data_IF_971779427295
#
_entry.id   IF_971779427295
#
_cell.length_a   1.000
_cell.length_b   1.000
_cell.length_c   1.000
_cell.angle_alpha   90.00
_cell.angle_beta   90.00
_cell.angle_gamma   90.00
#
_symmetry.space_group_name_H-M   'P 1'
#
loop_
_entity.id
_entity.type
_entity.pdbx_description
1 polymer ?
#
# COMPACT_ATOMS: atom_id res chain seq x y z
N UNK A 1 0.88 -13.54 25.93
CA UNK A 1 0.95 -12.05 24.71
C UNK A 1 0.34 -11.07 25.10
N UNK A 2 1.20 -10.20 24.35
CA UNK A 2 0.01 -8.88 24.78
C UNK A 2 -1.46 -8.41 23.70
N UNK A 3 -2.01 -8.30 24.06
CA UNK A 3 -3.51 -7.88 23.64
C UNK A 3 -3.43 -6.67 22.69
N UNK A 4 -3.85 -7.11 22.12
CA UNK A 4 -4.15 -5.83 21.17
C UNK A 4 -5.55 -5.31 20.49
N UNK A 5 -6.39 -4.21 21.13
CA UNK A 5 -7.40 -3.82 20.60
C UNK A 5 -7.30 -3.50 19.15
N UNK A 6 -7.72 -3.52 18.20
CA UNK A 6 -7.55 -3.29 16.93
C UNK A 6 -8.63 -2.68 15.85
N UNK A 7 -8.38 -1.36 15.07
CA UNK A 7 -9.74 -0.66 14.10
C UNK A 7 -9.12 -0.21 13.21
N UNK A 8 -10.07 -1.15 11.95
CA UNK A 8 -10.08 -0.93 10.58
C UNK A 8 -11.13 -0.17 10.60
N UNK A 9 -10.98 0.74 9.90
CA UNK A 9 -12.52 1.43 9.35
C UNK A 9 -12.88 1.05 8.14
N UNK A 10 -11.87 0.34 7.42
CA UNK A 10 -11.97 0.30 5.92
C UNK A 10 -11.56 -1.21 5.65
N UNK A 11 -11.75 -2.28 6.21
CA UNK A 11 -11.47 -3.64 5.89
C UNK A 11 -11.90 -3.81 4.36
N UNK A 12 -11.02 -3.77 3.40
CA UNK A 12 -11.26 -4.39 2.07
C UNK A 12 -9.51 -3.99 1.15
N UNK A 13 -9.20 -4.96 0.16
CA UNK A 13 -8.47 -4.92 -0.83
C UNK A 13 -6.65 -4.87 -0.07
N UNK A 14 -6.10 -4.07 0.29
CA UNK A 14 -5.05 -3.86 0.80
C UNK A 14 -4.71 -3.65 2.18
N UNK A 15 -6.12 -3.21 2.56
CA UNK A 15 -5.98 -3.19 4.38
C UNK A 15 -6.73 -4.50 4.63
N UNK A 16 -7.56 -5.25 4.68
CA UNK A 16 -7.76 -6.36 4.83
C UNK A 16 -6.83 -7.35 4.55
N UNK A 17 -5.59 -7.51 3.49
CA UNK A 17 -4.41 -7.90 3.28
C UNK A 17 -3.69 -7.95 4.46
N UNK A 18 -3.28 -6.77 4.78
CA UNK A 18 -2.59 -6.08 5.80
C UNK A 18 -2.71 -6.77 6.95
N UNK A 19 -4.17 -6.59 7.41
CA UNK A 19 -4.84 -6.62 8.78
C UNK A 19 -4.75 -8.60 8.88
N UNK A 20 -4.41 -9.59 7.75
CA UNK A 20 -4.60 -10.92 7.50
C UNK A 20 -3.44 -11.15 7.68
N UNK A 21 -2.36 -10.84 7.13
CA UNK A 21 -1.30 -10.96 7.35
C UNK A 21 -0.62 -10.56 8.67
N UNK A 22 -0.75 -9.54 9.20
CA UNK A 22 -0.07 -9.28 10.46
C UNK A 22 -0.83 -9.81 11.32
N UNK A 23 -2.01 -10.31 11.34
CA UNK A 23 -2.83 -11.41 12.34
C UNK A 23 -2.10 -13.20 12.11
N UNK A 24 -2.14 -13.19 11.48
CA UNK A 24 -1.61 -14.47 11.01
C UNK A 24 0.22 -14.67 11.20
N UNK A 25 0.62 -13.64 11.13
CA UNK A 25 2.39 -14.06 11.46
C UNK A 25 2.90 -12.68 12.85
N UNK A 26 1.74 -12.62 13.26
CA UNK A 26 2.01 -12.30 14.62
C UNK A 26 2.37 -13.12 15.92
N UNK A 27 3.04 -12.26 16.62
CA UNK A 27 3.32 -12.77 17.91
C UNK A 27 1.81 -12.17 19.66
N UNK A 28 1.57 -11.06 19.21
CA UNK A 28 0.23 -10.28 19.94
C UNK A 28 -0.59 -11.06 19.51
N UNK A 29 -1.96 -10.91 20.53
CA UNK A 29 -3.17 -11.29 20.53
C UNK A 29 -3.97 -10.19 19.62
N UNK A 30 -4.33 -10.47 18.51
CA UNK A 30 -4.89 -9.29 18.12
C UNK A 30 -6.61 -9.56 18.37
N UNK A 31 -7.74 -8.34 18.58
CA UNK A 31 -8.83 -8.07 18.70
C UNK A 31 -8.95 -7.41 17.35
N UNK A 32 -10.18 -7.27 16.64
CA UNK A 32 -10.36 -6.67 15.64
C UNK A 32 -11.68 -6.25 15.39
N UNK A 33 -11.88 -4.52 15.25
CA UNK A 33 -13.25 -4.24 14.72
C UNK A 33 -12.96 -3.46 14.10
N UNK A 34 -13.46 -3.91 12.76
CA UNK A 34 -13.16 -3.83 11.33
C UNK A 34 -14.51 -3.30 10.61
N UNK A 35 -15.09 -2.24 9.75
CA UNK A 35 -15.96 -1.63 8.89
C UNK A 35 -15.65 -2.08 7.29
N UNK A 36 -16.77 -1.91 6.61
CA UNK A 36 -16.61 -2.66 5.35
C UNK A 36 -15.94 -1.56 4.44
N UNK A 37 -14.73 -1.23 3.36
CA UNK A 37 -14.44 -0.35 2.56
C UNK A 37 -15.31 -0.18 1.63
N UNK A 38 -16.64 1.16 2.22
CA UNK A 38 -16.80 2.04 1.32
C UNK A 38 -17.33 3.32 1.93
N UNK A 39 -17.35 3.78 0.80
CA UNK A 39 -17.47 5.57 1.89
C UNK A 39 -16.25 6.30 2.61
N UNK A 40 -15.00 6.12 2.04
CA UNK A 40 -14.07 6.43 3.14
C UNK A 40 -14.06 7.53 3.69
N UNK A 41 -14.57 8.81 2.94
CA UNK A 41 -15.40 10.27 4.17
C UNK A 41 -15.72 9.73 4.98
N UNK A 42 -16.99 8.93 4.99
CA UNK A 42 -17.69 8.35 6.26
C UNK A 42 -17.05 8.00 7.29
N UNK A 43 -16.10 7.22 6.90
CA UNK A 43 -15.35 6.45 7.66
C UNK A 43 -14.20 7.11 8.47
N UNK A 44 -13.49 8.15 8.17
CA UNK A 44 -13.00 9.38 8.81
C UNK A 44 -13.80 10.19 9.41
N UNK A 45 -15.13 10.38 9.46
CA UNK A 45 -15.84 11.19 10.33
C UNK A 45 -16.66 10.09 11.24
N UNK A 46 -16.79 9.23 11.38
CA UNK A 46 -18.08 8.40 12.17
C UNK A 46 -17.45 7.21 12.41
N UNK A 47 -16.71 6.42 12.18
CA UNK A 47 -16.06 5.17 12.82
C UNK A 47 -15.56 4.83 13.72
N UNK A 48 -14.67 6.21 14.17
CA UNK A 48 -13.94 6.38 15.34
C UNK A 48 -15.01 6.26 16.86
N UNK A 49 -16.03 6.80 16.51
CA UNK A 49 -17.38 6.58 17.09
C UNK A 49 -18.10 5.40 17.39
N UNK A 50 -18.64 4.93 15.89
CA UNK A 50 -19.44 3.81 16.11
C UNK A 50 -18.27 2.16 16.71
N UNK A 51 -17.16 2.62 16.37
CA UNK A 51 -16.48 1.12 16.97
C UNK A 51 -16.16 1.46 18.14
N UNK A 52 -16.13 2.98 18.82
CA UNK A 52 -15.63 2.84 20.79
C UNK A 52 -16.99 2.32 21.26
N UNK A 53 -17.69 2.54 20.55
CA UNK A 53 -19.23 2.35 21.17
C UNK A 53 -19.29 0.94 21.03
N UNK A 54 -19.35 0.11 19.54
CA UNK A 54 -19.13 -1.76 19.72
C UNK A 54 -17.95 -1.89 20.79
N UNK A 55 -16.87 -1.45 20.57
CA UNK A 55 -15.89 -2.08 21.91
C UNK A 55 -16.69 -2.30 22.83
N UNK A 56 -17.45 -0.67 23.32
CA UNK A 56 -17.50 -1.12 25.12
C UNK A 56 -18.89 -1.82 24.86
N UNK A 57 -19.46 -2.06 24.15
CA UNK A 57 -20.78 -3.49 23.96
C UNK A 57 -20.35 -4.43 23.96
N UNK A 58 -18.93 -4.57 23.84
CA UNK A 58 -18.22 -6.14 24.05
C UNK A 58 -17.41 -6.34 25.22
N UNK A 59 -17.86 -7.63 25.47
CA UNK A 59 -17.59 -7.80 26.82
C UNK A 59 -15.67 -8.37 26.68
N UNK A 60 -14.73 -7.35 26.31
CA UNK A 60 -13.85 -7.24 26.30
C UNK A 60 -12.53 -6.61 28.07
N UNK A 61 -11.52 -7.79 27.43
CA UNK A 61 -10.67 -7.39 28.61
C UNK A 61 -9.95 -6.05 28.08
N UNK A 62 -9.37 -5.56 29.56
CA UNK A 62 -8.76 -3.89 29.18
C UNK A 62 -7.34 -4.45 28.08
N UNK A 63 -6.78 -3.80 26.75
CA UNK A 63 -6.04 -4.36 26.25
C UNK A 63 -4.30 -3.36 26.55
N UNK A 64 -3.30 -4.15 26.42
CA UNK A 64 -2.39 -3.85 26.53
C UNK A 64 -1.24 -2.78 25.42
N UNK A 65 -2.60 -2.59 24.60
CA UNK A 65 -2.22 -1.29 23.45
C UNK A 65 -3.70 -1.32 22.43
N UNK A 66 -4.13 -0.12 22.44
CA UNK A 66 -4.45 0.35 21.34
C UNK A 66 -4.13 0.30 19.61
N UNK A 67 -4.78 -0.61 18.58
CA UNK A 67 -3.84 0.05 17.40
C UNK A 67 -5.39 0.57 16.76
N UNK A 68 -4.79 1.36 15.23
CA UNK A 68 -5.39 1.70 14.43
C UNK A 68 -4.85 2.53 13.10
N UNK A 69 -5.57 2.43 12.20
CA UNK A 69 -5.23 2.57 10.65
C UNK A 69 -5.71 3.74 9.59
N UNK A 70 -5.27 4.02 8.64
CA UNK A 70 -5.34 6.00 8.45
C UNK A 70 -6.67 6.37 8.32
N UNK A 71 -7.25 5.55 8.10
CA UNK A 71 -9.04 5.96 7.40
C UNK A 71 -10.05 6.08 8.81
N UNK A 72 -9.23 6.64 10.05
CA UNK A 72 -10.05 6.67 11.31
C UNK A 72 -9.32 8.20 11.77
N UNK A 73 -10.26 8.95 12.30
CA UNK A 73 -9.53 9.64 13.49
C UNK A 73 -9.38 9.09 14.41
N UNK A 74 -7.77 9.45 14.97
CA UNK A 74 -7.90 8.61 16.17
C UNK A 74 -7.47 9.43 17.57
N UNK A 75 -8.05 10.53 17.07
CA UNK A 75 -7.88 11.40 18.05
C UNK A 75 -9.67 11.54 19.28
N UNK A 76 -10.33 11.71 18.20
CA UNK A 76 -12.12 11.05 18.17
C UNK A 76 -12.07 9.40 18.87
N UNK A 77 -11.42 8.77 18.26
CA UNK A 77 -11.46 7.37 18.94
C UNK A 77 -10.97 7.32 19.98
N UNK A 78 -9.78 8.06 20.61
CA UNK A 78 -9.59 8.30 21.81
C UNK A 78 -9.59 8.59 22.78
N UNK A 79 -10.82 10.04 22.63
CA UNK A 79 -11.64 10.34 23.22
C UNK A 79 -13.27 9.45 23.66
N UNK A 80 -13.58 8.41 22.76
CA UNK A 80 -14.79 8.30 22.82
C UNK A 80 -14.20 6.36 23.69
N UNK A 81 -13.15 6.00 23.88
CA UNK A 81 -12.80 5.31 24.87
C UNK A 81 -13.24 5.03 26.02
N UNK A 82 -13.59 4.09 26.69
CA UNK A 82 -13.72 4.21 27.95
C UNK A 82 -12.62 4.78 29.13
N UNK A 83 -13.39 5.57 30.02
CA UNK A 83 -11.79 6.07 30.13
C UNK A 83 -10.55 5.31 31.15
N UNK A 84 -10.71 4.51 31.15
CA UNK A 84 -9.54 3.83 31.92
C UNK A 84 -8.72 3.24 30.60
N UNK A 85 -9.51 3.17 29.29
CA UNK A 85 -8.71 3.51 28.16
C UNK A 85 -8.33 4.12 27.46
N UNK A 86 -8.04 5.24 27.48
CA UNK A 86 -7.59 6.65 27.36
C UNK A 86 -6.34 6.51 27.07
N UNK A 87 -5.65 6.15 28.64
CA UNK A 87 -4.39 6.52 28.62
C UNK A 87 -3.22 4.72 28.03
N UNK A 88 -4.05 4.06 27.41
CA UNK A 88 -3.77 2.67 26.39
C UNK A 88 -2.59 3.13 25.61
N UNK A 89 -1.37 2.67 25.39
CA UNK A 89 -0.71 3.27 24.05
C UNK A 89 -1.57 2.99 22.69
N UNK A 90 -1.33 4.12 22.36
CA UNK A 90 -2.34 4.15 20.96
C UNK A 90 -1.47 4.01 19.49
N UNK A 91 -1.34 3.18 18.69
CA UNK A 91 -0.27 3.09 17.27
C UNK A 91 -1.27 2.86 16.56
N UNK A 92 -1.01 4.16 15.25
CA UNK A 92 -1.50 4.68 14.45
C UNK A 92 -0.91 3.91 12.95
N UNK A 93 -1.16 3.01 12.21
CA UNK A 93 -0.80 2.56 11.08
C UNK A 93 -1.10 3.21 9.59
N UNK A 94 -0.29 4.04 9.18
CA UNK A 94 -0.52 4.95 8.36
C UNK A 94 -0.14 4.12 6.73
N UNK A 95 -1.50 3.47 6.34
CA UNK A 95 -1.84 2.76 4.53
C UNK A 95 -1.33 4.19 3.46
N UNK A 96 -1.88 5.05 4.18
CA UNK A 96 -1.83 6.45 3.50
C UNK A 96 -2.38 7.31 4.04
N UNK A 97 -2.24 8.42 3.23
CA UNK A 97 -2.18 10.41 3.78
C UNK A 97 -2.98 11.16 2.97
N UNK A 98 -4.27 11.60 3.59
CA UNK A 98 -5.26 12.53 2.51
C UNK A 98 -4.02 13.48 2.67
N UNK A 99 -3.34 14.59 2.39
CA UNK A 99 -2.34 15.31 1.88
C UNK A 99 -1.86 15.11 0.61
N UNK A 100 -1.50 14.03 0.46
CA UNK A 100 -0.58 13.06 -1.02
C UNK A 100 -1.25 12.72 -2.02
N UNK A 101 -2.38 13.14 -1.94
CA UNK A 101 -3.48 12.34 -2.69
C UNK A 101 -3.54 13.50 -3.96
N UNK A 102 -3.87 13.12 -5.35
CA UNK A 102 -3.84 14.29 -6.58
C UNK A 102 -5.15 14.88 -6.56
N UNK A 103 -5.49 16.00 -6.31
CA UNK A 103 -6.90 16.55 -6.40
C UNK A 103 -7.03 17.30 -7.62
N UNK A 104 -8.10 16.73 -8.09
CA UNK A 104 -8.72 17.81 -9.26
C UNK A 104 -9.62 18.59 -8.92
N UNK A 105 -9.95 18.59 -7.76
CA UNK A 105 -10.81 19.83 -7.16
C UNK A 105 -10.17 20.70 -6.15
N UNK A 106 -10.59 21.20 -5.18
CA UNK A 106 -10.44 22.56 -4.20
C UNK A 106 -10.30 21.29 -2.84
N UNK A 107 -8.60 21.02 -2.73
CA UNK A 107 -8.84 20.15 -1.76
C UNK A 107 -9.83 20.24 -0.36
N UNK A 108 -10.33 19.02 -0.16
CA UNK A 108 -10.72 19.19 1.04
C UNK A 108 -9.85 18.63 2.54
N UNK A 109 -9.28 19.84 2.44
CA UNK A 109 -8.05 20.25 3.73
C UNK A 109 -8.78 19.47 5.22
N UNK A 110 -9.93 18.94 5.44
CA UNK A 110 -10.00 18.51 6.35
C UNK A 110 -9.67 17.29 6.98
N UNK A 111 -9.30 16.20 5.78
CA UNK A 111 -8.85 14.82 5.98
C UNK A 111 -7.48 15.10 6.21
N UNK A 112 -6.75 15.94 5.86
CA UNK A 112 -5.58 16.06 5.70
C UNK A 112 -5.20 16.61 7.38
N UNK A 113 -6.20 17.71 8.03
CA UNK A 113 -6.17 17.85 9.24
C UNK A 113 -6.21 16.46 10.03
N UNK A 114 -7.43 15.65 9.78
CA UNK A 114 -7.55 14.79 10.74
C UNK A 114 -6.47 13.64 10.69
N UNK A 115 -5.66 13.25 9.51
CA UNK A 115 -4.45 12.62 9.61
C UNK A 115 -3.62 13.18 10.38
N UNK A 116 -3.59 14.63 10.58
CA UNK A 116 -2.30 15.53 11.98
C UNK A 116 -2.85 15.38 12.81
N UNK A 117 -4.25 15.31 13.34
CA UNK A 117 -4.71 15.50 14.68
C UNK A 117 -4.37 13.50 15.21
N UNK A 118 -4.39 12.77 14.07
CA UNK A 118 -4.63 11.39 14.40
C UNK A 118 -2.78 10.82 14.29
N UNK A 119 -2.17 11.42 13.53
CA UNK A 119 -0.60 11.28 14.11
C UNK A 119 0.05 11.92 15.26
N UNK A 120 -0.31 13.11 15.82
CA UNK A 120 -0.32 13.89 16.71
C UNK A 120 -0.63 12.92 18.11
N UNK A 121 -1.64 12.43 18.20
CA UNK A 121 -2.41 11.67 19.20
C UNK A 121 -2.45 10.71 19.11
N UNK A 122 -1.29 10.16 18.15
CA UNK A 122 -0.94 8.47 18.44
C UNK A 122 0.34 8.60 19.40
N UNK A 123 0.53 7.47 20.43
CA UNK A 123 1.67 7.34 21.05
C UNK A 123 3.26 7.25 20.21
N UNK A 124 2.66 5.90 18.74
CA UNK A 124 3.29 5.83 18.07
C UNK A 124 2.80 5.86 16.37
N UNK A 125 3.32 6.47 15.91
CA UNK A 125 2.90 6.13 14.19
C UNK A 125 3.96 5.18 13.32
N UNK A 126 3.23 4.58 12.87
CA UNK A 126 3.89 3.56 11.76
C UNK A 126 3.77 3.97 10.35
N UNK A 127 4.76 4.36 9.36
CA UNK A 127 4.19 4.98 8.02
C UNK A 127 4.48 3.62 7.50
N UNK A 128 4.18 2.86 6.41
CA UNK A 128 3.86 2.32 5.09
C UNK A 128 5.00 1.85 4.57
N UNK A 129 5.70 3.40 4.26
CA UNK A 129 7.27 3.66 3.68
C UNK A 129 7.85 4.49 3.72
N UNK A 130 8.50 5.32 3.34
CA UNK A 130 9.28 6.64 3.63
C UNK A 130 8.84 7.34 2.84
N UNK A 131 8.66 7.21 1.51
CA UNK A 131 8.00 8.22 0.77
C UNK A 131 6.63 8.48 1.45
N UNK A 132 5.63 8.00 1.95
CA UNK A 132 4.81 8.02 2.89
C UNK A 132 4.69 9.06 3.88
N UNK A 133 5.65 9.02 5.11
CA UNK A 133 6.15 9.85 5.91
C UNK A 133 6.64 11.22 5.33
N UNK A 134 7.64 11.12 4.42
CA UNK A 134 7.96 12.29 4.08
C UNK A 134 7.10 13.35 3.49
N UNK A 135 6.21 12.49 2.63
CA UNK A 135 5.19 13.10 1.30
C UNK A 135 4.04 13.92 2.54
N UNK A 136 4.00 13.05 3.80
CA UNK A 136 2.56 13.69 4.77
C UNK A 136 3.43 15.04 5.06
N UNK A 137 4.67 14.97 5.49
CA UNK A 137 5.45 16.03 6.13
C UNK A 137 5.05 17.28 5.45
N UNK A 138 5.65 17.04 3.90
CA UNK A 138 6.04 17.73 3.28
C UNK A 138 4.99 18.33 2.76
N UNK A 139 3.44 17.98 2.63
CA UNK A 139 2.48 18.28 2.47
C UNK A 139 1.83 19.09 3.53
N UNK A 140 1.76 18.59 4.42
CA UNK A 140 1.25 19.26 5.92
C UNK A 140 2.12 20.68 6.27
N UNK A 141 3.24 20.53 5.95
CA UNK A 141 3.88 21.84 5.86
C UNK A 141 3.37 23.15 5.34
N UNK A 142 3.54 22.47 3.65
CA UNK A 142 2.71 23.20 2.34
C UNK A 142 1.62 23.89 2.91
N UNK A 143 0.44 22.62 3.27
CA UNK A 143 -0.14 23.12 3.81
C UNK A 143 -0.54 24.42 4.76
N UNK A 144 0.38 24.32 6.02
CA UNK A 144 0.02 24.96 7.30
C UNK A 144 0.55 26.08 6.93
N UNK A 145 1.52 26.52 5.99
CA UNK A 145 2.19 28.09 5.81
C UNK A 145 1.03 28.88 5.10
N UNK A 146 -0.46 28.41 4.77
CA UNK A 146 -1.30 29.15 4.22
C UNK A 146 -2.29 29.64 5.35
N UNK A 147 -2.03 29.06 6.62
CA UNK A 147 -2.43 29.85 7.73
C UNK A 147 -1.56 31.10 8.44
N UNK A 148 -2.10 31.86 8.26
CA UNK A 148 -1.80 33.47 8.82
C UNK A 148 -1.48 33.54 10.22
N UNK A 149 -1.84 33.09 11.14
CA UNK A 149 -2.04 33.12 12.60
C UNK A 149 -1.74 31.31 13.52
N UNK A 150 -1.57 30.59 12.72
CA UNK A 150 -0.73 29.52 13.44
C UNK A 150 0.07 29.25 13.78
N UNK A 151 -0.29 28.71 15.52
CA UNK A 151 1.12 28.56 16.32
C UNK A 151 1.56 27.39 16.03
N UNK A 152 1.46 26.11 15.14
CA UNK A 152 2.08 24.93 14.94
C UNK A 152 2.99 25.41 14.31
N UNK A 153 4.09 25.34 14.86
CA UNK A 153 5.90 25.29 14.32
C UNK A 153 5.89 23.69 14.61
N UNK A 154 7.17 23.41 13.89
CA UNK A 154 8.07 22.29 13.79
C UNK A 154 7.47 21.02 14.03
N UNK A 155 6.37 20.87 12.89
CA UNK A 155 5.22 19.49 12.52
C UNK A 155 6.25 19.01 11.96
N UNK A 156 7.25 19.04 11.30
CA UNK A 156 7.88 17.78 10.69
C UNK A 156 9.13 17.18 11.78
N UNK A 157 9.09 17.75 12.59
CA UNK A 157 9.96 17.47 13.87
C UNK A 157 9.58 16.52 14.80
N UNK A 158 8.39 17.03 15.01
CA UNK A 158 6.96 17.02 15.94
C UNK A 158 6.74 15.18 15.62
N UNK A 159 6.43 15.47 13.98
CA UNK A 159 5.79 13.84 13.27
C UNK A 159 7.36 12.79 13.19
N UNK A 160 8.49 13.29 12.99
CA UNK A 160 9.52 12.72 12.80
C UNK A 160 9.53 11.31 14.18
N UNK A 161 9.67 12.61 15.20
CA UNK A 161 10.03 12.29 16.75
C UNK A 161 9.42 10.84 17.23
N UNK A 162 8.29 10.62 16.36
CA UNK A 162 7.16 9.86 17.06
C UNK A 162 6.44 9.01 16.14
N UNK A 163 7.09 9.17 15.21
CA UNK A 163 7.23 8.13 13.93
C UNK A 163 8.39 6.96 13.31
N UNK A 164 8.17 5.50 13.03
CA UNK A 164 8.49 5.09 12.66
C UNK A 164 7.87 4.59 10.90
N UNK A 165 9.20 3.40 10.16
CA UNK A 165 9.09 3.05 9.34
C UNK A 165 8.96 1.25 9.20
N UNK A 166 7.79 1.06 9.13
CA UNK A 166 7.98 -0.40 8.74
C UNK A 166 6.88 -0.78 7.72
N UNK A 167 7.70 -1.62 6.62
CA UNK A 167 6.92 -1.92 5.10
C UNK A 167 5.69 -2.81 5.74
N UNK A 168 5.13 -2.77 4.90
CA UNK A 168 3.47 -3.54 4.52
C UNK A 168 3.64 -5.02 4.48
N UNK A 169 3.45 -6.43 5.33
CA UNK A 169 3.43 -8.03 5.21
C UNK A 169 2.66 -7.96 3.85
N UNK A 170 4.12 -8.48 3.11
CA UNK A 170 3.39 -8.97 1.81
C UNK A 170 3.48 -10.93 2.25
N UNK A 171 2.76 -11.39 1.59
CA UNK A 171 2.65 -13.16 1.26
C UNK A 171 3.83 -13.29 0.18
N UNK A 172 5.11 -13.99 0.54
CA UNK A 172 5.78 -14.39 -0.05
C UNK A 172 5.45 -15.79 -1.44
N UNK A 173 5.02 -15.87 -2.50
CA UNK A 173 4.57 -16.72 -3.15
C UNK A 173 5.57 -18.10 -2.84
N UNK A 174 5.28 -18.82 -2.05
CA UNK A 174 5.44 -20.12 -2.00
C UNK A 174 5.82 -21.28 -3.07
N UNK A 175 5.35 -21.53 -4.12
CA UNK A 175 5.97 -22.31 -5.98
C UNK A 175 5.58 -21.80 -6.94
N UNK A 176 7.20 -21.46 -7.02
CA UNK A 176 7.50 -21.39 -8.66
C UNK A 176 7.33 -22.39 -9.48
N UNK A 177 5.55 -22.54 -9.98
CA UNK A 177 5.65 -23.33 -10.81
C UNK A 177 6.32 -23.20 -12.37
N UNK A 178 7.96 -23.19 -11.88
CA UNK A 178 8.62 -23.33 -13.46
C UNK A 178 8.14 -23.94 -14.48
N UNK A 179 7.27 -24.06 -15.36
CA UNK A 179 7.16 -24.24 -16.86
C UNK A 179 7.22 -23.25 -17.82
N UNK A 180 8.30 -22.53 -17.79
CA UNK A 180 8.53 -21.38 -18.65
C UNK A 180 9.01 -22.22 -19.77
N UNK A 181 8.28 -22.22 -20.93
CA UNK A 181 8.38 -22.70 -22.00
C UNK A 181 9.66 -21.89 -22.99
N UNK A 182 10.93 -22.45 -22.84
CA UNK A 182 12.67 -22.17 -23.42
C UNK A 182 12.24 -21.60 -24.89
N UNK A 183 11.07 -22.09 -25.99
CA UNK A 183 11.15 -22.23 -27.13
C UNK A 183 10.32 -20.32 -26.95
N UNK A 184 9.83 -20.41 -26.07
CA UNK A 184 8.88 -18.65 -26.27
C UNK A 184 9.52 -17.58 -26.24
N UNK A 185 9.76 -16.91 -27.29
CA UNK A 185 10.30 -15.84 -27.54
C UNK A 185 9.76 -14.18 -27.06
N UNK A 186 8.63 -14.50 -26.90
CA UNK A 186 7.71 -13.31 -26.50
C UNK A 186 8.14 -12.36 -24.68
N UNK A 187 8.05 -11.07 -24.65
CA UNK A 187 7.88 -10.81 -23.11
C UNK A 187 6.69 -10.11 -22.68
N UNK A 188 6.68 -11.12 -21.74
CA UNK A 188 5.31 -10.75 -20.85
C UNK A 188 5.48 -9.71 -19.76
N UNK A 189 4.55 -8.53 -19.67
CA UNK A 189 4.44 -7.62 -19.21
C UNK A 189 3.31 -7.54 -18.02
N UNK A 190 3.58 -7.62 -16.97
CA UNK A 190 2.11 -7.00 -16.11
C UNK A 190 1.91 -6.32 -15.70
N UNK A 191 0.77 -5.74 -15.64
CA UNK A 191 0.12 -4.17 -14.96
C UNK A 191 -0.93 -4.51 -13.50
N UNK A 192 -0.55 -4.88 -12.84
CA UNK A 192 -1.02 -5.60 -11.91
C UNK A 192 -1.85 -4.02 -10.90
N UNK A 193 -2.83 -3.25 -11.45
CA UNK A 193 -3.51 -2.40 -10.65
C UNK A 193 -4.76 -2.18 -10.85
N UNK A 194 -5.28 -1.38 -9.81
CA UNK A 194 -6.78 -0.86 -10.43
C UNK A 194 -6.62 0.03 -11.27
N UNK A 195 -8.28 -0.26 -12.01
CA UNK A 195 -8.36 0.12 -13.42
C UNK A 195 -9.07 1.77 -12.49
N UNK A 196 -8.29 2.81 -11.83
CA UNK A 196 -8.74 3.68 -12.30
C UNK A 196 -7.28 4.87 -12.50
N UNK A 197 -8.13 5.98 -12.55
CA UNK A 197 -7.63 6.98 -13.51
C UNK A 197 -5.48 7.71 -12.76
N UNK A 198 -5.49 6.97 -11.25
CA UNK A 198 -3.97 7.55 -11.05
C UNK A 198 -3.29 6.90 -11.30
N UNK A 199 -3.83 4.93 -11.67
CA UNK A 199 -2.53 4.44 -11.78
C UNK A 199 -2.16 4.26 -13.19
N UNK A 200 -2.53 5.40 -13.92
CA UNK A 200 -1.89 5.56 -15.53
C UNK A 200 -1.98 5.00 -16.73
N UNK A 201 -3.13 4.36 -16.98
CA UNK A 201 -3.93 4.08 -18.03
C UNK A 201 -3.63 4.53 -19.24
N UNK A 202 -3.47 5.49 -19.45
CA UNK A 202 -2.85 6.33 -20.85
C UNK A 202 -1.55 6.27 -20.87
N UNK A 203 -0.62 6.06 -19.68
CA UNK A 203 1.03 6.02 -20.13
C UNK A 203 1.23 4.41 -20.55
N UNK A 204 0.27 3.57 -19.83
CA UNK A 204 0.59 2.26 -20.33
C UNK A 204 -0.10 2.36 -21.61
N UNK A 205 -0.72 2.61 -22.01
CA UNK A 205 -1.14 2.64 -23.57
C UNK A 205 -0.46 3.05 -25.00
N UNK A 206 0.20 4.69 -24.46
CA UNK A 206 1.45 4.89 -25.05
C UNK A 206 2.45 3.91 -25.04
N UNK A 207 3.16 3.75 -23.90
CA UNK A 207 3.81 2.47 -23.84
C UNK A 207 3.94 1.43 -24.80
N UNK A 208 2.86 0.74 -24.76
CA UNK A 208 2.00 -0.13 -25.44
C UNK A 208 2.58 0.19 -27.01
N UNK A 209 2.18 1.10 -26.96
CA UNK A 209 1.94 1.44 -28.61
C UNK A 209 4.03 1.80 -29.01
N UNK A 210 4.23 2.34 -28.24
CA UNK A 210 5.88 2.58 -28.47
C UNK A 210 6.47 1.04 -28.67
N UNK A 211 6.05 0.11 -27.73
CA UNK A 211 7.43 -1.33 -27.75
C UNK A 211 6.69 -2.25 -28.05
N UNK A 212 5.18 -2.67 -28.00
CA UNK A 212 4.84 -3.97 -28.24
C UNK A 212 5.80 -4.77 -29.30
N UNK A 213 5.82 -4.40 -30.89
CA UNK A 213 5.89 -4.81 -31.98
C UNK A 213 7.27 -5.31 -31.95
N UNK A 214 8.36 -4.01 -31.18
CA UNK A 214 9.77 -4.04 -31.36
C UNK A 214 10.09 -5.23 -30.67
N UNK A 215 9.64 -5.40 -28.91
CA UNK A 215 10.04 -6.33 -28.39
C UNK A 215 9.48 -7.22 -28.13
N UNK A 216 8.27 -7.41 -28.85
CA UNK A 216 7.43 -8.73 -29.01
C UNK A 216 7.18 -8.97 -27.51
N UNK A 217 6.04 -7.64 -27.02
CA UNK A 217 5.47 -7.91 -25.87
C UNK A 217 4.48 -8.82 -26.23
N UNK A 218 3.56 -9.21 -24.54
CA UNK A 218 2.50 -9.48 -24.72
C UNK A 218 2.31 -9.49 -22.87
N UNK A 219 0.84 -9.11 -22.61
CA UNK A 219 0.43 -8.01 -21.72
C UNK A 219 -0.64 -8.75 -20.99
N UNK A 220 -0.41 -8.98 -19.37
CA UNK A 220 -1.12 -9.43 -18.72
C UNK A 220 -1.72 -8.27 -18.28
N UNK A 221 -2.92 -7.95 -18.06
CA UNK A 221 -3.48 -6.44 -17.18
C UNK A 221 -4.45 -6.96 -16.11
N UNK A 222 -4.07 -6.80 -14.80
CA UNK A 222 -4.60 -7.33 -13.54
C UNK A 222 -5.61 -6.09 -12.94
N UNK A 223 -6.67 -6.37 -12.28
CA UNK A 223 -7.44 -5.67 -11.51
C UNK A 223 -8.77 -5.19 -11.63
N UNK A 224 -9.03 -5.01 -10.55
CA UNK A 224 -10.53 -4.97 -10.38
C UNK A 224 -11.03 -3.09 -11.36
N UNK A 225 -11.90 -3.51 -12.04
CA UNK A 225 -12.78 -2.24 -12.72
C UNK A 225 -13.98 -2.38 -11.89
N UNK A 226 -13.72 -0.86 -11.81
CA UNK A 226 -15.36 -0.36 -11.01
C UNK A 226 -16.02 0.54 -12.08
N UNK A 227 -17.39 1.22 -11.96
CA UNK A 227 -18.46 1.83 -12.18
C UNK A 227 -18.04 2.37 -13.82
N UNK A 228 -16.56 3.56 -13.55
CA UNK A 228 -15.89 3.51 -14.71
C UNK A 228 -14.58 3.22 -15.07
N UNK A 229 -14.24 2.64 -16.38
CA UNK A 229 -13.12 1.80 -16.66
C UNK A 229 -12.95 3.06 -17.75
N UNK A 230 -11.14 3.51 -17.34
CA UNK A 230 -10.42 4.65 -18.31
C UNK A 230 -10.64 4.19 -19.73
N UNK A 231 -10.60 5.40 -20.68
CA UNK A 231 -10.95 5.09 -22.07
C UNK A 231 -9.81 4.77 -22.46
N UNK A 232 -8.71 4.78 -22.15
CA UNK A 232 -7.09 4.13 -22.49
C UNK A 232 -7.31 2.72 -22.34
N UNK A 233 -7.94 2.35 -21.25
CA UNK A 233 -8.00 0.26 -21.22
C UNK A 233 -8.67 0.20 -22.46
N UNK A 234 -9.62 0.84 -22.76
CA UNK A 234 -10.83 0.41 -23.91
C UNK A 234 -9.80 0.17 -25.27
N UNK A 235 -8.98 1.12 -25.09
CA UNK A 235 -8.51 1.40 -26.76
C UNK A 235 -7.34 0.61 -26.76
N UNK A 236 -6.30 0.12 -25.24
CA UNK A 236 -5.75 -0.65 -24.71
C UNK A 236 -6.30 -2.55 -25.73
N UNK A 237 -7.30 -3.08 -25.38
CA UNK A 237 -7.91 -4.15 -25.41
C UNK A 237 -8.21 -3.91 -26.95
N UNK A 238 -8.80 -3.04 -27.46
CA UNK A 238 -8.90 -3.40 -28.95
C UNK A 238 -7.50 -2.95 -29.82
N UNK A 239 -6.59 -2.33 -29.31
CA UNK A 239 -5.74 -2.74 -30.37
C UNK A 239 -4.89 -3.60 -29.96
N UNK A 240 -4.43 -4.32 -28.78
CA UNK A 240 -3.40 -5.01 -28.97
C UNK A 240 -4.57 -6.39 -28.56
N UNK A 241 -5.47 -6.64 -28.33
CA UNK A 241 -6.37 -7.84 -28.73
C UNK A 241 -5.63 -9.48 -28.71
N UNK A 242 -4.73 -9.58 -29.82
CA UNK A 242 -3.74 -10.42 -30.17
C UNK A 242 -2.42 -10.45 -28.92
N UNK A 243 -2.04 -9.73 -28.33
CA UNK A 243 -0.93 -9.26 -27.82
C UNK A 243 -1.34 -9.81 -26.30
N UNK A 244 -2.78 -9.66 -25.51
CA UNK A 244 -3.20 -9.75 -24.20
C UNK A 244 -3.40 -11.30 -23.84
N UNK A 245 -2.83 -11.64 -22.84
CA UNK A 245 -2.71 -12.96 -22.27
C UNK A 245 -4.08 -13.23 -21.12
N UNK A 246 -4.09 -12.20 -20.18
CA UNK A 246 -5.10 -11.79 -19.86
C UNK A 246 -5.27 -10.32 -19.89
N UNK A 247 -6.85 -9.96 -19.18
CA UNK A 247 -7.28 -8.43 -19.09
C UNK A 247 -8.61 -8.97 -18.19
N UNK A 248 -8.29 -8.12 -16.69
CA UNK A 248 -9.72 -8.28 -15.70
C UNK A 248 -8.94 -9.01 -14.49
N UNK A 249 -10.36 -8.87 -13.60
CA UNK A 249 -10.44 -9.40 -12.38
C UNK A 249 -9.41 -10.39 -12.09
N UNK A 250 -8.87 -11.28 -10.96
CA UNK A 250 -9.15 -12.69 -10.58
C UNK A 250 -9.60 -12.71 -9.32
N UNK A 251 -10.66 -13.66 -8.95
CA UNK A 251 -10.76 -13.85 -7.86
C UNK A 251 -9.97 -14.79 -7.03
N UNK A 252 -9.42 -15.73 -7.78
CA UNK A 252 -8.39 -16.77 -6.37
C UNK A 252 -6.92 -16.00 -6.54
N UNK A 253 -6.72 -15.66 -5.20
CA UNK A 253 -5.39 -15.42 -5.06
C UNK A 253 -4.33 -16.47 -5.79
N UNK A 254 -4.42 -17.63 -5.92
CA UNK A 254 -3.93 -18.48 -6.41
C UNK A 254 -3.75 -18.36 -7.62
N UNK A 255 -4.53 -18.06 -8.78
CA UNK A 255 -4.89 -17.68 -10.05
C UNK A 255 -3.66 -16.11 -10.32
N UNK A 256 -4.26 -15.40 -9.26
CA UNK A 256 -3.45 -13.70 -9.95
C UNK A 256 -1.80 -13.83 -9.40
N UNK A 257 -1.65 -15.42 -8.50
CA UNK A 257 -0.17 -15.28 -8.41
C UNK A 257 0.46 -15.70 -9.43
N UNK A 258 -0.76 -16.88 -10.02
CA UNK A 258 0.14 -17.99 -11.22
C UNK A 258 0.25 -16.86 -12.41
N UNK A 259 -0.55 -15.64 -12.59
CA UNK A 259 -0.44 -14.98 -13.62
C UNK A 259 0.91 -14.08 -13.13
N UNK A 260 1.12 -13.72 -11.97
CA UNK A 260 2.70 -13.25 -11.72
C UNK A 260 3.71 -13.48 -11.95
N UNK A 261 3.83 -15.25 -11.71
CA UNK A 261 4.65 -16.10 -12.17
C UNK A 261 5.31 -16.24 -13.83
N UNK A 262 3.84 -16.12 -14.93
CA UNK A 262 4.05 -16.55 -16.34
C UNK A 262 4.24 -14.94 -16.51
N UNK A 263 4.83 -13.78 -15.77
CA UNK A 263 5.26 -12.70 -16.16
C UNK A 263 6.35 -12.61 -16.41
N UNK A 264 7.17 -11.75 -17.16
CA UNK A 264 9.06 -11.53 -17.06
C UNK A 264 9.00 -10.16 -16.63
N UNK A 265 7.95 -9.37 -16.19
CA UNK A 265 8.74 -7.74 -16.08
C UNK A 265 7.41 -7.06 -15.42
N UNK A 266 7.18 -6.50 -14.39
CA UNK A 266 5.89 -5.70 -13.64
C UNK A 266 6.20 -4.46 -14.18
N UNK A 267 5.11 -3.64 -14.69
CA UNK A 267 5.17 -2.44 -15.76
C UNK A 267 4.16 -1.74 -14.00
N UNK A 268 5.00 -0.52 -13.76
CA UNK A 268 3.66 0.21 -13.33
C UNK A 268 3.96 1.85 -13.77
N UNK A 269 2.59 2.26 -14.35
CA UNK A 269 2.43 3.84 -14.95
C UNK A 269 1.81 4.21 -13.06
N UNK A 270 1.66 4.08 -12.24
CA UNK A 270 1.18 4.98 -11.43
C UNK A 270 1.97 6.36 -11.31
N UNK A 271 0.16 7.20 -11.11
CA UNK A 271 0.66 8.75 -10.64
C UNK A 271 0.66 9.12 -8.83
N UNK A 272 -0.02 8.09 -8.35
CA UNK A 272 0.37 7.67 -7.04
C UNK A 272 0.20 6.22 -6.26
N UNK A 273 0.76 6.17 -5.36
CA UNK A 273 1.19 4.94 -4.54
C UNK A 273 2.23 5.35 -3.52
N UNK A 274 1.73 4.70 -2.10
CA UNK A 274 2.41 4.94 -0.93
C UNK A 274 3.22 3.77 -0.33
N UNK A 275 2.81 2.40 -0.88
CA UNK A 275 3.89 1.40 -1.11
C UNK A 275 3.83 0.23 -2.38
N UNK A 276 2.57 -0.24 -3.01
CA UNK A 276 3.18 -0.70 -3.90
C UNK A 276 2.85 -2.30 -3.74
N UNK A 277 1.50 -3.04 -2.69
CA UNK A 277 1.78 -4.20 -2.91
C UNK A 277 1.87 -5.00 -3.85
N UNK A 278 1.45 -4.73 -4.90
CA UNK A 278 1.09 -5.70 -6.12
C UNK A 278 2.25 -5.09 -6.85
N UNK A 279 3.12 -4.62 -6.85
CA UNK A 279 4.42 -4.50 -7.26
C UNK A 279 5.35 -5.22 -6.44
N UNK A 280 5.45 -5.00 -5.31
CA UNK A 280 5.88 -6.00 -4.20
C UNK A 280 6.02 -7.71 -4.56
N UNK A 281 4.61 -8.19 -4.63
CA UNK A 281 3.97 -9.52 -4.93
C UNK A 281 4.32 -9.89 -6.62
N UNK A 282 4.72 -8.97 -7.42
CA UNK A 282 5.27 -9.50 -8.32
C UNK A 282 6.55 -9.34 -8.54
N UNK A 283 7.18 -9.00 -8.09
CA UNK A 283 8.62 -8.73 -7.85
C UNK A 283 9.18 -10.38 -6.77
N UNK A 284 8.84 -10.66 -5.81
CA UNK A 284 8.51 -11.96 -5.13
C UNK A 284 8.18 -13.16 -6.38
N UNK A 285 7.41 -12.58 -7.19
CA UNK A 285 7.17 -13.68 -8.09
C UNK A 285 8.45 -13.73 -9.16
N UNK A 286 9.38 -13.08 -9.11
CA UNK A 286 10.45 -12.94 -9.94
C UNK A 286 10.41 -11.97 -11.31
N UNK A 287 9.45 -11.23 -11.45
CA UNK A 287 9.81 -10.08 -12.00
C UNK A 287 10.38 -8.99 -12.41
N UNK A 288 10.98 -8.84 -13.38
CA UNK A 288 12.25 -7.30 -13.50
C UNK A 288 11.16 -6.30 -13.35
N UNK A 289 11.35 -5.10 -12.14
CA UNK A 289 11.18 -3.98 -12.78
C UNK A 289 11.01 -3.27 -13.91
N UNK A 290 9.86 -2.57 -14.71
CA UNK A 290 9.32 -1.89 -15.60
C UNK A 290 9.06 -0.08 -15.04
N UNK A 291 9.53 0.00 -13.57
CA UNK A 291 8.71 0.60 -12.67
C UNK A 291 9.69 2.71 -12.41
N UNK A 292 8.65 3.75 -12.82
CA UNK A 292 8.89 4.81 -12.31
C UNK A 292 9.68 5.12 -11.44
N UNK A 293 10.75 6.24 -11.50
CA UNK A 293 11.55 6.60 -10.47
C UNK A 293 11.12 7.59 -9.52
N UNK A 294 9.93 7.17 -9.11
CA UNK A 294 9.18 8.55 -8.27
C UNK A 294 8.33 6.99 -6.88
N UNK A 295 7.49 7.94 -6.32
CA UNK A 295 6.42 7.48 -5.12
C UNK A 295 7.61 6.15 -4.29
N UNK A 296 6.58 5.37 -3.67
CA UNK A 296 7.38 4.60 -3.02
C UNK A 296 8.51 3.50 -3.69
N UNK A 297 8.24 3.56 -5.16
CA UNK A 297 9.03 2.47 -5.93
C UNK A 297 11.13 2.79 -5.84
N UNK A 298 11.16 4.10 -5.94
CA UNK A 298 12.27 4.22 -5.64
C UNK A 298 13.20 3.35 -4.21
N UNK A 299 12.40 3.70 -3.24
CA UNK A 299 12.77 2.80 -2.06
C UNK A 299 12.56 1.24 -2.19
N UNK A 300 11.60 0.76 -2.64
CA UNK A 300 11.04 -0.83 -2.98
C UNK A 300 12.54 -1.39 -3.69
N UNK A 301 12.99 -0.34 -4.22
CA UNK A 301 14.10 -1.10 -5.71
C UNK A 301 15.67 -1.10 -5.11
N UNK A 302 16.76 -1.88 -4.78
CA UNK A 302 18.00 -1.73 -4.90
C UNK A 302 18.32 -0.60 -5.73
N UNK A 303 19.89 -0.35 -6.09
CA UNK A 303 20.16 0.56 -7.26
C UNK A 303 20.31 0.28 -8.68
N UNK A 304 20.75 -0.84 -8.59
CA UNK A 304 21.19 -1.97 -10.03
C UNK A 304 19.52 -1.82 -10.71
N UNK A 305 18.34 -1.87 -10.25
CA UNK A 305 17.43 -2.42 -10.56
C UNK A 305 16.18 -1.45 -10.54
N UNK A 306 16.91 -0.12 -10.62
CA UNK A 306 15.82 0.91 -11.26
C UNK A 306 16.55 1.47 -12.77
N UNK A 307 15.62 2.13 -12.64
CA UNK A 307 15.12 2.97 -14.35
C UNK A 307 15.23 1.73 -15.69
N UNK A 308 15.32 0.16 -15.30
CA UNK A 308 15.18 -0.63 -16.00
C UNK A 308 13.71 -0.93 -16.89
N UNK A 309 13.56 -1.24 -18.04
CA UNK A 309 13.03 -1.72 -19.42
C UNK A 309 13.11 -2.68 -19.80
N UNK A 310 11.96 -3.16 -20.52
CA UNK A 310 12.04 -4.37 -21.07
C UNK A 310 13.11 -4.47 -22.42
N UNK A 311 14.22 -3.50 -22.77
CA UNK A 311 14.75 -3.03 -23.87
C UNK A 311 16.23 -2.60 -23.24
N UNK A 312 16.06 -2.65 -21.98
CA UNK A 312 17.90 -3.13 -21.30
C UNK A 312 18.68 -3.94 -21.55
N UNK A 313 19.76 -4.02 -21.89
CA UNK A 313 20.66 -5.44 -21.78
C UNK A 313 21.00 -5.73 -20.70
N UNK A 314 20.62 -6.87 -19.69
CA UNK A 314 21.08 -7.30 -18.67
C UNK A 314 21.87 -8.51 -18.79
N UNK A 315 23.14 -9.01 -18.17
CA UNK A 315 24.08 -9.64 -18.41
C UNK A 315 23.49 -11.03 -17.50
N UNK A 316 22.61 -10.40 -16.44
CA UNK A 316 22.34 -11.37 -15.73
C UNK A 316 21.05 -10.70 -14.85
N UNK A 317 19.65 -11.16 -15.89
CA UNK A 317 18.85 -11.34 -14.77
C UNK A 317 18.42 -11.79 -13.44
N UNK A 318 18.82 -13.17 -13.58
CA UNK A 318 19.10 -13.85 -11.94
C UNK A 318 19.31 -13.05 -10.74
N UNK A 319 20.57 -12.52 -11.31
CA UNK A 319 21.55 -11.45 -9.94
C UNK A 319 20.85 -10.25 -9.30
N UNK A 320 20.10 -10.09 -10.87
CA UNK A 320 19.06 -8.14 -10.22
C UNK A 320 18.13 -9.28 -9.27
N UNK A 321 17.56 -9.81 -9.59
CA UNK A 321 16.12 -10.97 -9.22
C UNK A 321 16.67 -11.28 -7.85
N UNK A 322 17.96 -11.96 -7.30
CA UNK A 322 18.46 -12.17 -6.51
C UNK A 322 18.32 -10.39 -5.14
N UNK A 323 19.00 -9.93 -5.87
CA UNK A 323 19.50 -8.49 -5.28
C UNK A 323 18.10 -8.19 -4.67
N UNK A 324 17.06 -7.72 -5.43
CA UNK A 324 15.53 -6.94 -5.43
C UNK A 324 15.12 -8.24 -4.02
N UNK A 325 15.35 -9.48 -3.92
CA UNK A 325 14.59 -10.24 -2.72
C UNK A 325 15.31 -10.09 -2.37
N UNK A 326 16.78 -9.62 -1.82
CA UNK A 326 17.49 -9.65 -1.02
C UNK A 326 17.14 -7.84 0.28
N UNK A 327 16.69 -6.75 -1.21
CA UNK A 327 16.51 -5.55 -1.05
C UNK A 327 14.83 -5.95 -0.27
N UNK A 328 13.86 -6.32 -0.56
CA UNK A 328 12.68 -6.79 -0.34
C UNK A 328 12.44 -7.35 1.16
N UNK A 329 13.60 -8.10 1.76
CA UNK A 329 13.11 -8.99 2.81
C UNK A 329 12.50 -8.67 4.18
N UNK A 330 13.01 -7.15 4.15
CA UNK A 330 12.02 -6.46 5.23
C UNK A 330 10.34 -6.46 4.84
N UNK A 331 9.84 -6.64 3.65
CA UNK A 331 8.60 -6.47 3.26
C UNK A 331 8.06 -8.13 3.62
N UNK A 332 8.75 -9.06 3.28
CA UNK A 332 8.20 -10.31 3.50
C UNK A 332 7.29 -10.09 4.54
N UNK A 333 5.96 -11.24 4.55
CA UNK A 333 5.19 -11.04 5.69
C UNK A 333 5.96 -11.26 7.23
N UNK A 334 6.53 -12.24 7.41
CA UNK A 334 7.05 -12.80 8.54
C UNK A 334 8.35 -11.38 8.73
N UNK A 335 8.95 -10.78 8.47
CA UNK A 335 9.86 -9.94 8.90
C UNK A 335 8.96 -8.67 9.38
N UNK A 336 8.45 -8.56 7.93
CA UNK A 336 7.74 -7.07 8.35
C UNK A 336 6.68 -7.46 9.83
N UNK A 337 5.43 -8.23 9.68
CA UNK A 337 4.66 -8.35 10.69
C UNK A 337 5.78 -8.11 12.13
N UNK A 338 6.94 -8.98 12.12
CA UNK A 338 8.10 -8.92 13.50
C UNK A 338 8.35 -7.50 13.72
N UNK A 339 8.47 -6.74 12.64
CA UNK A 339 9.14 -5.23 13.02
C UNK A 339 7.89 -4.33 13.36
N UNK A 340 6.55 -4.48 13.40
CA UNK A 340 5.20 -4.22 13.49
C UNK A 340 4.98 -4.40 14.75
N UNK A 341 5.51 -5.69 15.72
CA UNK A 341 5.47 -6.17 16.85
C UNK A 341 6.74 -5.66 17.51
N UNK A 342 7.39 -5.40 16.98
CA UNK A 342 8.92 -4.94 18.06
C UNK A 342 8.71 -3.31 18.49
N UNK A 343 8.29 -3.11 17.32
CA UNK A 343 7.52 -1.35 17.34
C UNK A 343 6.21 -1.15 18.64
N UNK A 344 5.28 -2.04 18.77
CA UNK A 344 4.27 -2.26 19.35
C UNK A 344 4.88 -2.20 20.68
N UNK A 345 5.85 -3.28 20.63
CA UNK A 345 6.04 -3.79 22.13
C UNK A 345 7.35 -2.57 22.73
N UNK A 346 7.84 -1.79 21.67
CA UNK A 346 8.52 -0.49 22.76
C UNK A 346 8.05 0.56 23.32
N UNK A 347 6.64 0.22 23.35
CA UNK A 347 5.66 1.53 23.27
C UNK A 347 4.47 1.05 24.60
N UNK A 348 4.44 -0.22 24.85
CA UNK A 348 3.89 -1.06 25.57
C UNK A 348 4.98 -1.11 27.23
#
# INVERSE_FOLDING_TARGET
>A
MPRILAFESYDGGSHKQFRETLTKHSSHDWEWITRPAREWKWRMATSALEMANEATSRDLQTPDCIFTTSLIDAAALRASLPNGWRDIPLVLYMHENQIAYPSRDKRDSSFAFTNLQSVLTADLTIFNSKWNLDSFIDGMESLLAKSKDSTLTDIGERVRSNSAVAWVPVEFPTKKNSTKNTDDTCIRVVWPHRWEHDKGSEVLLELAREHTEELNLRWIILGEGFSNVPEALQQFKSEFNERIDHMGYVESKEEYLQWLEKADWVLSTATHEFFGIAVVEALFAGCLPWLPERLSYRELLPACARGLTPATQIDSPEEITKQILEHLYMAQAIPATKRIDLLISGIM
#
